data_IF_335754360623
#
_entry.id   IF_335754360623
#
_cell.length_a   1.000
_cell.length_b   1.000
_cell.length_c   1.000
_cell.angle_alpha   90.00
_cell.angle_beta   90.00
_cell.angle_gamma   90.00
#
_symmetry.space_group_name_H-M   'P 1'
#
loop_
_entity.id
_entity.type
_entity.pdbx_description
1 polymer ?
#
# COMPACT_ATOMS: atom_id res chain seq x y z
N UNK A 1 5.33 -16.54 -65.67
CA UNK A 1 5.72 -17.40 -64.20
C UNK A 1 4.13 -18.22 -63.85
N UNK A 2 4.14 -19.31 -63.25
CA UNK A 2 2.90 -20.06 -62.99
C UNK A 2 2.35 -19.35 -61.66
N UNK A 3 0.85 -19.05 -61.82
CA UNK A 3 0.04 -18.15 -60.93
C UNK A 3 0.26 -18.73 -59.54
N UNK A 4 0.94 -19.96 -59.07
CA UNK A 4 1.49 -20.61 -58.10
C UNK A 4 2.48 -19.49 -57.15
N UNK A 5 3.63 -19.17 -58.20
CA UNK A 5 4.24 -18.51 -57.86
C UNK A 5 4.60 -17.37 -57.71
N UNK A 6 3.86 -16.65 -58.43
CA UNK A 6 3.00 -15.46 -58.28
C UNK A 6 2.37 -15.09 -57.31
N UNK A 7 1.53 -16.46 -56.52
CA UNK A 7 0.48 -15.84 -55.44
C UNK A 7 1.54 -15.92 -54.32
N UNK A 8 2.89 -17.14 -54.37
CA UNK A 8 4.08 -17.09 -53.18
C UNK A 8 4.61 -15.52 -53.36
N UNK A 9 4.97 -15.23 -54.37
CA UNK A 9 6.02 -13.99 -53.79
C UNK A 9 5.01 -12.65 -53.27
N UNK A 10 3.93 -12.53 -53.98
CA UNK A 10 3.07 -11.55 -53.51
C UNK A 10 2.75 -12.01 -51.64
N UNK A 11 2.41 -12.72 -51.20
CA UNK A 11 2.38 -13.18 -50.11
C UNK A 11 4.27 -12.66 -49.19
N UNK A 12 4.92 -12.93 -50.02
CA UNK A 12 6.16 -13.09 -49.61
C UNK A 12 6.61 -10.97 -49.53
N UNK A 13 6.16 -10.66 -50.23
CA UNK A 13 6.39 -8.90 -50.07
C UNK A 13 5.40 -8.14 -49.30
N UNK A 14 4.14 -8.74 -49.23
CA UNK A 14 3.82 -8.50 -48.39
C UNK A 14 3.79 -8.73 -46.86
N UNK A 15 5.07 -10.04 -46.58
CA UNK A 15 5.56 -10.24 -45.38
C UNK A 15 6.21 -9.41 -45.07
N UNK A 16 7.45 -8.84 -46.37
CA UNK A 16 8.58 -8.12 -46.04
C UNK A 16 8.01 -6.45 -45.17
N UNK A 17 6.68 -6.18 -46.03
CA UNK A 17 5.86 -4.70 -46.08
C UNK A 17 5.69 -5.04 -44.62
N UNK A 18 5.02 -5.80 -43.46
CA UNK A 18 4.37 -5.69 -42.54
C UNK A 18 5.83 -6.04 -41.98
N UNK A 19 6.81 -6.72 -41.66
CA UNK A 19 8.28 -6.52 -40.82
C UNK A 19 8.66 -5.44 -40.97
N UNK A 20 8.98 -4.65 -42.16
CA UNK A 20 9.49 -3.01 -42.41
C UNK A 20 8.16 -2.13 -41.53
N UNK A 21 6.91 -2.14 -41.76
CA UNK A 21 6.10 -1.67 -40.69
C UNK A 21 6.30 -1.82 -39.05
N UNK A 22 6.56 -3.35 -38.75
CA UNK A 22 6.94 -3.42 -37.53
C UNK A 22 8.11 -3.15 -37.21
N UNK A 23 9.14 -3.41 -37.63
CA UNK A 23 10.60 -2.71 -37.56
C UNK A 23 10.71 -1.27 -37.08
N UNK A 24 10.01 -0.34 -38.54
CA UNK A 24 10.26 0.66 -38.04
C UNK A 24 9.26 1.35 -36.78
N UNK A 25 10.18 2.32 -35.73
CA UNK A 25 9.78 2.87 -34.97
C UNK A 25 8.38 3.68 -34.95
N UNK A 26 7.84 3.93 -36.00
CA UNK A 26 6.83 4.90 -36.17
C UNK A 26 5.46 4.61 -35.53
N UNK A 27 5.44 3.07 -35.20
CA UNK A 27 4.31 2.89 -34.26
C UNK A 27 4.60 2.74 -32.68
N UNK A 28 4.24 3.53 -32.10
CA UNK A 28 4.57 3.04 -30.66
C UNK A 28 3.97 1.65 -29.91
N UNK A 29 4.50 0.98 -29.43
CA UNK A 29 3.89 -0.24 -29.28
C UNK A 29 2.50 -0.24 -28.47
N UNK A 30 1.92 1.00 -27.74
CA UNK A 30 0.80 1.32 -27.31
C UNK A 30 -0.25 1.01 -28.18
N UNK A 31 0.00 1.92 -29.55
CA UNK A 31 -1.09 1.89 -30.42
C UNK A 31 -1.58 0.63 -30.59
N UNK A 32 -0.24 -0.43 -30.98
CA UNK A 32 -0.53 -1.38 -31.51
C UNK A 32 -1.61 -2.29 -29.81
N UNK A 33 -1.14 -2.27 -28.63
CA UNK A 33 -2.21 -2.50 -27.82
C UNK A 33 -3.45 -2.24 -28.00
N UNK A 34 -4.12 -0.60 -28.48
CA UNK A 34 -4.99 -0.96 -28.85
C UNK A 34 -6.06 -1.37 -29.41
N UNK A 35 -5.29 -1.39 -30.54
CA UNK A 35 -5.79 -2.45 -31.65
C UNK A 35 -5.85 -3.85 -31.33
N UNK A 36 -5.27 -4.44 -30.55
CA UNK A 36 -4.57 -6.13 -30.13
C UNK A 36 -5.81 -6.10 -28.74
N UNK A 37 -6.20 -5.24 -27.96
CA UNK A 37 -6.96 -5.36 -27.06
C UNK A 37 -8.20 -5.03 -27.65
N UNK A 38 -8.95 -4.57 -28.84
CA UNK A 38 -10.07 -4.66 -28.56
C UNK A 38 -10.51 -6.21 -28.96
N UNK A 39 -12.15 -6.10 -27.95
CA UNK A 39 -12.41 -7.52 -27.43
C UNK A 39 -12.27 -8.82 -28.97
N UNK A 40 -12.44 -8.88 -30.34
CA UNK A 40 -12.48 -9.12 -31.30
C UNK A 40 -11.62 -9.94 -31.70
N UNK A 41 -10.53 -9.58 -30.93
CA UNK A 41 -8.41 -9.89 -31.16
C UNK A 41 -8.60 -11.08 -29.94
N UNK A 42 -9.53 -11.71 -29.19
CA UNK A 42 -9.41 -12.52 -28.38
C UNK A 42 -10.24 -13.72 -28.90
N UNK A 43 -11.56 -13.32 -29.85
CA UNK A 43 -11.97 -14.69 -30.65
C UNK A 43 -10.75 -14.61 -31.79
N UNK A 44 -10.41 -13.85 -32.64
CA UNK A 44 -9.65 -13.83 -33.19
C UNK A 44 -8.50 -14.76 -33.40
N UNK A 45 -7.91 -14.48 -32.04
CA UNK A 45 -6.63 -15.12 -31.73
C UNK A 45 -6.18 -17.02 -31.55
N UNK A 46 -7.96 -17.72 -31.31
CA UNK A 46 -8.16 -19.10 -31.45
C UNK A 46 -8.17 -18.95 -32.58
N UNK A 47 -8.60 -18.31 -33.42
CA UNK A 47 -8.78 -19.00 -34.99
C UNK A 47 -7.10 -18.63 -36.17
N UNK A 48 -6.32 -17.67 -35.28
CA UNK A 48 -5.11 -17.70 -35.67
C UNK A 48 -4.11 -18.60 -35.64
N UNK A 49 -4.23 -19.17 -34.62
CA UNK A 49 -3.51 -20.50 -34.53
C UNK A 49 -3.38 -21.45 -35.15
N UNK A 50 -5.25 -21.53 -35.60
CA UNK A 50 -5.39 -22.77 -36.63
C UNK A 50 -4.87 -22.05 -38.32
N UNK A 51 -5.36 -20.90 -38.41
CA UNK A 51 -4.91 -20.39 -39.86
C UNK A 51 -3.18 -20.36 -39.91
N UNK A 52 -2.73 -19.83 -38.74
CA UNK A 52 -1.38 -20.35 -38.91
C UNK A 52 -0.47 -21.50 -39.13
N UNK A 53 -1.10 -22.76 -38.65
CA UNK A 53 -0.47 -23.52 -38.48
C UNK A 53 -1.10 -24.58 -39.93
N UNK A 54 -1.77 -23.80 -40.27
CA UNK A 54 -2.44 -24.26 -41.81
C UNK A 54 -1.28 -23.39 -43.03
N UNK A 55 -1.23 -22.32 -42.83
CA UNK A 55 -0.43 -21.32 -43.69
C UNK A 55 1.39 -21.74 -43.68
N UNK A 56 1.81 -22.10 -42.36
CA UNK A 56 3.25 -22.64 -42.36
C UNK A 56 3.30 -24.38 -42.88
N UNK A 57 2.21 -24.63 -42.58
CA UNK A 57 2.33 -26.04 -43.10
C UNK A 57 2.37 -26.20 -44.66
N UNK A 58 1.55 -25.26 -45.21
CA UNK A 58 1.08 -25.16 -47.13
C UNK A 58 3.10 -24.78 -47.69
N UNK A 59 3.48 -23.44 -46.97
CA UNK A 59 4.61 -23.12 -47.35
C UNK A 59 6.01 -24.02 -47.09
N UNK A 60 5.59 -24.92 -46.28
CA UNK A 60 6.57 -26.29 -46.04
C UNK A 60 6.44 -26.98 -47.29
N UNK A 61 4.96 -27.38 -47.78
CA UNK A 61 4.81 -28.42 -48.79
C UNK A 61 5.22 -27.79 -50.36
N UNK A 62 5.42 -26.12 -49.98
CA UNK A 62 5.73 -25.27 -51.58
C UNK A 62 7.19 -25.66 -51.49
N UNK A 63 7.82 -25.80 -50.27
CA UNK A 63 9.20 -25.26 -49.94
C UNK A 63 9.87 -26.26 -50.41
N UNK A 64 9.58 -27.72 -49.86
CA UNK A 64 9.70 -29.04 -50.22
C UNK A 64 9.48 -29.35 -52.18
N UNK A 65 8.33 -28.85 -52.08
CA UNK A 65 7.84 -28.84 -54.06
C UNK A 65 9.39 -28.49 -54.63
N UNK A 66 9.34 -27.11 -54.42
CA UNK A 66 10.52 -26.53 -54.61
C UNK A 66 11.96 -27.13 -54.79
N UNK A 67 12.19 -27.30 -53.31
CA UNK A 67 13.25 -28.50 -53.40
C UNK A 67 13.23 -29.52 -54.14
N UNK A 68 12.54 -30.31 -54.16
CA UNK A 68 12.54 -31.65 -55.04
C UNK A 68 12.71 -30.87 -56.58
N UNK A 69 11.60 -30.08 -56.84
CA UNK A 69 11.92 -29.37 -58.48
C UNK A 69 13.33 -28.90 -58.71
N UNK A 70 14.22 -28.39 -57.70
CA UNK A 70 15.57 -28.29 -58.36
C UNK A 70 16.50 -29.19 -58.22
N UNK A 71 16.29 -29.84 -57.74
CA UNK A 71 17.10 -31.82 -57.30
C UNK A 71 17.02 -32.46 -58.28
N UNK A 72 15.83 -32.58 -58.99
CA UNK A 72 15.11 -32.87 -60.12
C UNK A 72 15.65 -32.80 -61.64
N UNK A 73 15.58 -30.94 -61.66
CA UNK A 73 15.95 -30.55 -62.66
C UNK A 73 17.93 -30.63 -62.66
N UNK A 74 18.28 -30.59 -61.73
CA UNK A 74 19.61 -30.45 -61.48
C UNK A 74 20.38 -32.18 -61.91
N UNK A 75 19.37 -32.95 -61.47
CA UNK A 75 19.77 -33.96 -61.32
C UNK A 75 19.86 -34.49 -63.26
N UNK A 76 18.83 -34.32 -63.76
CA UNK A 76 18.50 -34.30 -65.01
C UNK A 76 19.48 -33.35 -65.88
N UNK A 77 20.21 -32.58 -65.78
CA UNK A 77 21.00 -31.59 -66.31
C UNK A 77 22.69 -31.96 -66.23
N UNK A 78 22.40 -32.86 -64.93
CA UNK A 78 23.86 -33.89 -65.07
C UNK A 78 23.99 -34.90 -66.06
N UNK A 79 23.08 -35.65 -66.13
CA UNK A 79 23.08 -36.80 -67.18
C UNK A 79 22.71 -36.46 -68.62
N UNK A 80 22.33 -35.36 -68.93
CA UNK A 80 22.65 -34.93 -70.25
C UNK A 80 23.69 -34.29 -70.51
N UNK A 81 24.36 -33.67 -69.52
CA UNK A 81 26.17 -33.28 -70.27
C UNK A 81 26.76 -34.20 -69.79
N UNK A 82 26.68 -35.48 -69.80
CA UNK A 82 27.20 -36.67 -70.06
C UNK A 82 27.06 -37.38 -71.72
N UNK A 83 26.35 -36.92 -71.90
CA UNK A 83 25.41 -37.46 -73.27
C UNK A 83 25.30 -36.66 -74.28
N UNK A 84 26.74 -36.36 -75.20
CA UNK A 84 26.63 -35.53 -75.90
C UNK A 84 25.30 -34.86 -77.14
N UNK A 85 24.55 -34.30 -76.18
CA UNK A 85 23.21 -33.90 -77.31
C UNK A 85 23.03 -31.97 -77.41
N UNK A 86 23.26 -32.20 -78.67
CA UNK A 86 22.75 -30.84 -79.36
C UNK A 86 22.60 -29.82 -78.15
N UNK A 87 23.31 -28.60 -78.65
CA UNK A 87 23.58 -27.51 -78.14
C UNK A 87 22.56 -26.46 -77.62
N UNK A 88 21.12 -26.31 -78.78
CA UNK A 88 20.22 -25.84 -78.42
C UNK A 88 19.30 -26.25 -77.13
N UNK A 89 19.31 -27.94 -77.00
CA UNK A 89 18.44 -28.47 -75.89
C UNK A 89 18.57 -27.61 -74.22
N UNK A 90 21.00 -27.80 -74.06
CA UNK A 90 21.38 -26.84 -73.03
C UNK A 90 20.65 -25.20 -73.10
N UNK A 91 20.12 -24.44 -73.40
CA UNK A 91 20.02 -23.39 -73.29
C UNK A 91 18.45 -23.37 -72.65
N UNK A 92 17.30 -24.58 -73.12
CA UNK A 92 16.16 -24.46 -72.68
C UNK A 92 16.34 -25.21 -70.96
N UNK A 93 16.88 -25.77 -71.05
CA UNK A 93 17.44 -26.94 -68.95
C UNK A 93 18.14 -25.81 -68.57
N UNK A 94 18.71 -24.86 -69.14
CA UNK A 94 19.56 -24.04 -68.11
C UNK A 94 18.60 -22.99 -67.40
N UNK A 95 17.45 -22.06 -68.82
CA UNK A 95 16.44 -21.57 -67.69
C UNK A 95 15.46 -21.89 -66.95
N UNK A 96 15.32 -23.23 -66.77
CA UNK A 96 14.33 -23.75 -66.22
C UNK A 96 15.18 -24.21 -64.65
N UNK A 97 16.41 -24.47 -64.58
CA UNK A 97 16.98 -24.38 -63.67
C UNK A 97 17.19 -23.25 -62.95
N UNK A 98 17.40 -22.02 -63.48
CA UNK A 98 17.48 -20.66 -62.83
C UNK A 98 16.33 -20.23 -62.61
N UNK A 99 14.53 -20.68 -63.35
CA UNK A 99 13.38 -20.98 -62.94
C UNK A 99 12.67 -21.22 -61.38
N UNK A 100 13.72 -22.52 -60.84
CA UNK A 100 13.61 -23.36 -60.17
C UNK A 100 14.37 -22.96 -58.81
N UNK A 101 15.48 -22.45 -58.63
CA UNK A 101 16.56 -22.15 -58.36
C UNK A 101 15.88 -20.49 -57.43
N UNK A 102 15.19 -19.55 -58.23
CA UNK A 102 14.46 -18.76 -57.68
C UNK A 102 13.13 -18.90 -57.19
N UNK A 103 12.47 -19.84 -57.60
CA UNK A 103 11.42 -20.34 -56.89
C UNK A 103 11.20 -20.96 -55.68
N UNK A 104 13.17 -21.56 -55.37
CA UNK A 104 13.30 -22.04 -53.87
C UNK A 104 13.63 -21.00 -53.20
N UNK A 105 14.19 -19.94 -53.34
CA UNK A 105 14.71 -18.99 -52.54
C UNK A 105 12.96 -17.59 -52.19
N UNK A 106 12.43 -17.75 -53.24
CA UNK A 106 10.90 -17.01 -52.94
C UNK A 106 10.21 -17.95 -51.61
N UNK A 107 10.09 -19.14 -51.99
CA UNK A 107 9.34 -20.38 -50.45
C UNK A 107 10.30 -20.19 -49.85
N UNK A 108 11.44 -20.00 -49.71
CA UNK A 108 12.20 -20.29 -48.29
C UNK A 108 12.33 -19.30 -47.87
N UNK A 109 12.67 -18.08 -48.32
CA UNK A 109 12.36 -16.40 -47.63
C UNK A 109 10.93 -16.42 -47.21
N UNK A 110 10.01 -16.79 -47.59
CA UNK A 110 8.76 -16.43 -47.16
C UNK A 110 8.46 -17.61 -46.04
N UNK A 111 8.76 -19.00 -46.06
CA UNK A 111 8.71 -19.58 -45.09
C UNK A 111 9.76 -18.84 -43.52
N UNK A 112 10.98 -18.46 -43.79
CA UNK A 112 11.61 -17.90 -43.30
C UNK A 112 10.83 -16.51 -42.84
N UNK A 113 10.80 -15.42 -43.05
CA UNK A 113 9.99 -13.96 -42.86
C UNK A 113 8.85 -14.30 -41.67
N UNK A 114 7.59 -15.79 -42.20
CA UNK A 114 6.62 -16.04 -41.76
C UNK A 114 6.95 -15.98 -39.75
N UNK A 115 8.00 -17.33 -40.10
CA UNK A 115 8.61 -17.22 -38.33
C UNK A 115 8.77 -16.28 -37.41
N UNK A 116 9.78 -14.93 -38.83
CA UNK A 116 10.12 -13.76 -38.10
C UNK A 116 8.97 -13.24 -37.59
N UNK A 117 8.01 -13.15 -37.98
CA UNK A 117 6.53 -12.20 -38.27
C UNK A 117 6.17 -12.50 -37.21
N UNK A 118 5.90 -13.93 -36.72
CA UNK A 118 5.54 -14.46 -35.38
C UNK A 118 6.23 -14.48 -34.32
N UNK A 119 6.97 -14.07 -34.57
CA UNK A 119 8.71 -14.00 -33.35
C UNK A 119 7.82 -12.37 -33.08
N UNK A 120 8.03 -11.76 -34.11
CA UNK A 120 7.70 -10.15 -34.01
C UNK A 120 6.49 -9.46 -33.14
N UNK A 121 5.12 -10.54 -33.53
CA UNK A 121 3.98 -10.45 -33.11
C UNK A 121 4.07 -10.80 -31.72
N UNK A 122 4.41 -11.94 -31.54
CA UNK A 122 4.58 -12.12 -30.27
C UNK A 122 5.02 -11.01 -29.03
N UNK A 123 6.49 -10.65 -29.73
CA UNK A 123 7.16 -9.94 -28.52
C UNK A 123 6.88 -8.33 -28.75
N UNK A 124 5.64 -7.63 -29.67
CA UNK A 124 5.28 -6.65 -29.14
C UNK A 124 4.24 -6.83 -28.46
N UNK A 125 3.52 -8.02 -28.42
CA UNK A 125 2.25 -8.16 -27.78
C UNK A 125 2.70 -8.08 -26.52
N UNK A 126 3.61 -9.11 -25.82
CA UNK A 126 4.40 -8.65 -24.71
C UNK A 126 4.71 -7.25 -23.99
N UNK A 127 5.38 -6.76 -25.39
CA UNK A 127 6.33 -5.61 -24.37
C UNK A 127 4.81 -4.70 -24.62
N UNK A 128 3.96 -4.82 -25.37
CA UNK A 128 2.78 -3.79 -25.17
C UNK A 128 2.00 -4.30 -23.23
N UNK A 129 1.77 -5.21 -23.15
CA UNK A 129 1.12 -5.75 -21.77
C UNK A 129 2.45 -5.44 -20.54
N UNK A 130 3.36 -5.49 -20.89
CA UNK A 130 4.51 -5.18 -20.22
C UNK A 130 4.43 -3.23 -19.73
N UNK A 131 4.05 -2.46 -20.56
CA UNK A 131 4.08 -1.21 -20.47
C UNK A 131 3.05 -0.66 -20.37
N UNK A 132 1.66 -1.62 -20.20
CA UNK A 132 0.49 -1.02 -19.56
C UNK A 132 0.64 -1.57 -17.86
N UNK A 133 1.42 -2.95 -17.71
CA UNK A 133 1.58 -3.04 -16.49
C UNK A 133 1.94 -1.94 -15.63
N UNK A 134 3.19 -1.36 -16.20
CA UNK A 134 3.96 -0.29 -15.48
C UNK A 134 3.32 1.16 -15.30
N UNK A 135 2.30 1.16 -16.56
CA UNK A 135 1.79 2.45 -16.46
C UNK A 135 0.37 2.52 -14.95
N UNK A 136 -0.10 0.83 -15.21
CA UNK A 136 -1.22 0.76 -13.62
C UNK A 136 -0.39 0.22 -12.43
N UNK A 137 0.43 0.02 -12.19
CA UNK A 137 1.80 0.09 -11.17
C UNK A 137 2.62 1.54 -10.67
N UNK A 138 2.33 2.04 -11.46
CA UNK A 138 2.86 3.64 -11.81
C UNK A 138 1.76 4.56 -10.82
N UNK A 139 0.42 4.20 -11.38
CA UNK A 139 -0.87 4.83 -11.11
C UNK A 139 -0.75 4.63 -9.63
N UNK A 140 -1.29 3.15 -9.57
CA UNK A 140 -1.18 2.18 -8.34
C UNK A 140 -0.68 2.91 -6.70
N UNK A 141 0.76 2.98 -7.43
CA UNK A 141 1.89 3.87 -6.71
C UNK A 141 1.71 5.52 -6.35
N UNK A 142 1.28 5.87 -7.19
CA UNK A 142 1.08 7.58 -7.15
C UNK A 142 -0.06 7.84 -6.28
N UNK A 143 -1.47 6.55 -5.79
CA UNK A 143 -2.43 6.98 -5.28
C UNK A 143 -2.20 6.34 -3.98
N UNK A 144 -1.29 5.44 -3.77
CA UNK A 144 -1.08 4.95 -2.30
C UNK A 144 -0.45 5.86 -1.48
N UNK A 145 0.37 6.31 -2.46
CA UNK A 145 1.51 7.31 -1.75
C UNK A 145 0.58 8.97 -1.65
N UNK A 146 -0.15 9.27 -2.22
CA UNK A 146 -0.95 10.44 -1.77
C UNK A 146 -2.29 10.08 -0.71
N UNK A 147 -2.52 8.93 -0.79
CA UNK A 147 -3.40 8.21 0.60
C UNK A 147 -2.75 7.96 1.87
N UNK A 148 -1.08 7.82 1.56
CA UNK A 148 -0.77 7.90 2.73
C UNK A 148 0.21 9.24 2.96
N UNK A 149 0.05 10.10 2.65
CA UNK A 149 0.47 11.36 2.68
C UNK A 149 -0.84 12.01 3.83
N UNK A 150 -2.02 12.18 3.14
CA UNK A 150 -3.33 12.49 3.41
C UNK A 150 -3.61 11.92 4.79
N UNK A 151 -3.23 10.56 5.20
CA UNK A 151 -3.13 9.67 6.13
C UNK A 151 -1.88 10.59 7.32
N UNK A 152 -0.58 10.53 6.72
CA UNK A 152 0.27 11.04 7.56
C UNK A 152 -0.02 12.54 7.88
N UNK A 153 -0.85 13.12 7.05
CA UNK A 153 -1.57 14.70 7.36
C UNK A 153 -2.71 15.12 8.43
N UNK A 154 -3.18 14.33 8.02
CA UNK A 154 -4.25 13.53 9.34
C UNK A 154 -4.41 13.31 10.47
N UNK A 155 -2.88 12.33 10.71
CA UNK A 155 -2.48 12.07 11.96
C UNK A 155 -1.52 13.03 12.81
N UNK A 156 -1.18 14.10 12.08
CA UNK A 156 -0.40 15.09 12.29
C UNK A 156 -1.30 16.15 12.90
N UNK A 157 -1.73 16.23 12.17
CA UNK A 157 -3.35 17.70 12.75
C UNK A 157 -4.20 16.50 13.97
N UNK A 158 -4.29 15.52 14.01
CA UNK A 158 -4.90 14.47 15.73
C UNK A 158 -3.78 15.21 16.49
N UNK A 159 -2.31 14.64 16.21
CA UNK A 159 -1.38 14.82 17.57
C UNK A 159 -1.33 16.28 17.63
N UNK A 160 -1.53 17.63 17.00
CA UNK A 160 -1.33 18.52 17.20
C UNK A 160 -2.88 19.07 18.08
N UNK A 161 -4.15 18.34 17.60
CA UNK A 161 -5.30 18.78 19.14
C UNK A 161 -5.17 18.23 20.18
N UNK A 162 -4.75 16.97 19.86
CA UNK A 162 -4.46 16.23 21.50
C UNK A 162 -3.59 16.94 22.33
N UNK A 163 -2.53 17.08 21.20
CA UNK A 163 -0.95 18.15 22.58
C UNK A 163 -1.61 19.53 22.69
N UNK A 164 -2.63 19.63 22.27
CA UNK A 164 -3.25 21.43 22.68
C UNK A 164 -4.22 20.98 23.76
N UNK A 165 -5.18 19.94 23.74
CA UNK A 165 -5.73 19.75 24.89
C UNK A 165 -5.31 19.02 26.10
N UNK A 166 -4.18 18.44 25.47
CA UNK A 166 -3.27 18.38 27.27
C UNK A 166 -2.53 19.45 27.93
N UNK A 167 -2.56 20.44 27.30
CA UNK A 167 -1.97 21.64 27.40
C UNK A 167 -2.83 22.16 28.26
N UNK A 168 -4.26 22.23 27.40
CA UNK A 168 -5.48 23.23 28.49
C UNK A 168 -5.78 22.39 29.50
N UNK A 169 -5.89 21.31 29.54
CA UNK A 169 -6.05 20.09 30.50
C UNK A 169 -4.91 19.88 31.69
N UNK A 170 -4.09 20.58 31.19
CA UNK A 170 -2.66 20.20 32.27
C UNK A 170 -2.57 21.67 32.97
N UNK A 171 -2.89 22.58 32.21
CA UNK A 171 -3.08 24.25 33.37
C UNK A 171 -4.60 24.52 33.98
N UNK A 172 -5.38 23.62 33.69
CA UNK A 172 -6.64 23.45 34.20
C UNK A 172 -6.60 22.76 35.68
N UNK A 173 -5.53 21.82 35.64
CA UNK A 173 -5.56 20.95 36.67
C UNK A 173 -4.50 21.69 37.28
N UNK A 174 -3.65 21.93 37.04
CA UNK A 174 -2.40 23.06 38.18
C UNK A 174 -3.29 23.77 38.49
N UNK A 175 -4.46 24.76 37.63
CA UNK A 175 -4.66 25.56 38.81
C UNK A 175 -5.60 25.40 39.94
N UNK A 176 -6.39 24.47 39.65
CA UNK A 176 -7.16 24.19 40.50
C UNK A 176 -6.44 22.91 41.78
N UNK A 177 -5.26 22.18 41.24
CA UNK A 177 -4.35 21.81 42.65
C UNK A 177 -4.18 23.58 43.48
N UNK A 178 -3.46 24.12 42.69
CA UNK A 178 -2.98 25.16 43.53
C UNK A 178 -3.98 25.93 44.41
N UNK A 179 -5.34 26.10 43.46
CA UNK A 179 -6.52 26.38 44.44
C UNK A 179 -6.80 25.57 45.86
N UNK A 180 -7.01 24.19 45.50
CA UNK A 180 -7.47 23.33 46.44
C UNK A 180 -5.92 23.18 47.83
N UNK A 181 -4.80 23.57 47.21
CA UNK A 181 -3.51 24.09 48.45
C UNK A 181 -3.71 24.82 48.94
N UNK A 182 -4.03 25.96 48.61
CA UNK A 182 -4.22 27.43 49.24
C UNK A 182 -5.54 27.06 50.58
N UNK A 183 -6.54 26.63 49.65
CA UNK A 183 -7.67 26.10 51.07
C UNK A 183 -7.30 24.95 51.82
N UNK A 184 -6.39 24.24 51.68
CA UNK A 184 -5.94 23.11 52.66
C UNK A 184 -5.17 23.78 53.83
N UNK A 185 -4.11 24.56 53.25
CA UNK A 185 -3.64 25.98 54.30
C UNK A 185 -4.31 26.58 54.94
N UNK A 186 -5.58 27.25 54.74
CA UNK A 186 -6.70 28.21 55.46
C UNK A 186 -7.52 27.04 56.35
N UNK A 187 -7.83 25.73 55.28
CA UNK A 187 -8.25 25.58 56.43
C UNK A 187 -7.48 24.99 57.99
N UNK A 188 -6.43 24.56 57.66
CA UNK A 188 -5.46 24.25 58.88
C UNK A 188 -4.97 24.94 59.85
N UNK A 189 -5.13 26.08 58.99
CA UNK A 189 -5.39 27.30 60.00
C UNK A 189 -5.89 27.66 60.76
N UNK A 190 -6.92 27.65 60.06
CA UNK A 190 -8.51 27.85 61.10
C UNK A 190 -8.76 26.56 62.42
N UNK A 191 -8.21 25.40 61.72
CA UNK A 191 -8.08 23.98 62.87
C UNK A 191 -7.75 24.73 63.83
N UNK A 192 -6.26 24.74 63.48
CA UNK A 192 -5.40 25.50 65.03
C UNK A 192 -5.86 26.35 65.56
N UNK A 193 -6.10 27.70 65.34
CA UNK A 193 -6.72 28.46 66.39
C UNK A 193 -8.21 27.62 66.85
N UNK A 194 -8.92 26.98 66.21
CA UNK A 194 -10.18 26.76 66.87
C UNK A 194 -9.68 25.59 67.78
N UNK A 195 -8.48 24.81 67.89
CA UNK A 195 -7.85 24.01 68.94
C UNK A 195 -7.35 24.78 69.63
N UNK A 196 -6.81 25.58 69.61
CA UNK A 196 -5.96 26.76 70.34
C UNK A 196 -7.12 27.21 71.61
N UNK A 197 -8.24 27.95 70.53
CA UNK A 197 -8.82 27.82 71.59
C UNK A 197 -9.81 26.91 72.45
N UNK A 198 -9.97 26.04 71.72
CA UNK A 198 -10.76 25.04 72.59
C UNK A 198 -9.93 24.43 73.80
N UNK A 199 -7.98 24.97 73.91
CA UNK A 199 -7.64 24.34 74.57
C UNK A 199 -7.32 25.30 75.71
N UNK A 200 -7.48 26.44 75.57
CA UNK A 200 -7.40 27.83 75.93
C UNK A 200 -9.06 27.60 76.90
N UNK A 201 -10.19 27.08 76.68
CA UNK A 201 -11.28 27.07 77.18
C UNK A 201 -11.22 26.00 78.07
N UNK A 202 -10.81 24.93 77.57
CA UNK A 202 -10.04 23.39 78.63
C UNK A 202 -9.71 23.69 79.90
N UNK A 203 -8.27 24.97 79.29
CA UNK A 203 -7.69 25.17 80.99
C UNK A 203 -8.55 26.29 81.66
N UNK A 204 -9.40 27.00 81.01
CA UNK A 204 -10.33 27.69 81.82
C UNK A 204 -11.30 26.95 82.90
N UNK A 205 -12.39 26.45 81.96
CA UNK A 205 -12.73 25.15 82.41
C UNK A 205 -12.06 24.49 83.99
N UNK A 206 -10.88 23.63 84.04
CA UNK A 206 -10.34 22.92 84.82
C UNK A 206 -9.93 24.47 85.70
N UNK A 207 -9.44 25.10 85.50
CA UNK A 207 -9.31 26.27 86.54
C UNK A 207 -10.71 26.78 87.20
N UNK A 208 -11.92 26.97 86.53
CA UNK A 208 -13.14 26.67 87.36
C UNK A 208 -13.61 25.85 88.06
N UNK A 209 -13.65 24.61 88.00
CA UNK A 209 -13.59 23.47 88.98
C UNK A 209 -12.54 23.20 89.94
N UNK A 210 -11.43 23.89 89.67
CA UNK A 210 -10.13 24.08 91.06
C UNK A 210 -11.09 25.25 92.03
N UNK A 211 -11.40 26.39 91.62
CA UNK A 211 -12.11 27.00 92.33
C UNK A 211 -13.16 27.01 93.28
N UNK A 212 -14.03 26.45 92.59
CA UNK A 212 -15.30 25.84 92.59
C UNK A 212 -15.28 24.99 93.99
N UNK A 213 -14.43 23.80 93.64
CA UNK A 213 -13.53 22.72 95.03
C UNK A 213 -13.15 23.61 95.46
N UNK A 214 -12.34 24.16 95.76
CA UNK A 214 -11.70 25.20 96.64
C UNK A 214 -13.05 26.15 97.82
N UNK A 215 -13.82 26.63 96.82
CA UNK A 215 -14.96 27.47 97.76
C UNK A 215 -15.73 26.84 98.13
N UNK A 216 -16.41 25.57 97.70
CA UNK A 216 -16.96 24.50 98.45
C UNK A 216 -16.23 24.11 100.25
N UNK A 217 -14.73 23.98 99.74
CA UNK A 217 -14.20 23.27 101.17
C UNK A 217 -14.16 24.99 102.08
N UNK A 218 -14.14 25.60 101.77
CA UNK A 218 -14.53 27.03 102.56
C UNK A 218 -15.46 27.07 102.88
N UNK A 219 -16.37 27.01 102.58
CA UNK A 219 -17.97 26.89 102.71
C UNK A 219 -18.37 25.66 103.60
N UNK A 220 -17.66 25.00 103.78
CA UNK A 220 -17.70 23.53 104.44
C UNK A 220 -17.31 24.12 105.84
N UNK A 221 -15.61 24.62 106.13
CA UNK A 221 -15.56 24.69 106.86
C UNK A 221 -15.77 26.13 107.87
N UNK A 222 -16.62 27.14 107.00
CA UNK A 222 -17.10 27.84 107.58
C UNK A 222 -19.57 27.54 108.65
N UNK A 223 -19.33 26.65 107.58
CA UNK A 223 -20.69 26.23 108.53
C UNK A 223 -20.71 25.32 109.36
N UNK A 224 -18.68 24.29 109.85
CA UNK A 224 -18.55 23.99 110.79
C UNK A 224 -18.00 25.15 111.71
N UNK A 225 -18.04 26.04 111.99
CA UNK A 225 -17.02 26.88 112.41
C UNK A 225 -18.58 27.74 113.24
N UNK A 226 -19.49 27.90 112.66
CA UNK A 226 -21.07 28.69 112.91
C UNK A 226 -21.72 27.23 113.84
N UNK A 227 -21.60 25.89 113.25
CA UNK A 227 -21.66 25.09 114.08
C UNK A 227 -21.16 24.61 115.71
N UNK A 228 -20.16 24.97 115.48
CA UNK A 228 -18.83 24.97 116.55
C UNK A 228 -19.41 26.08 117.43
N UNK A 229 -19.53 27.44 116.88
CA UNK A 229 -19.93 28.64 117.84
C UNK A 229 -21.75 28.14 118.47
N UNK A 230 -22.50 27.85 117.96
CA UNK A 230 -24.07 27.88 117.80
C UNK A 230 -23.64 26.73 119.21
N UNK A 231 -23.17 25.69 119.18
CA UNK A 231 -23.16 24.55 120.39
C UNK A 231 -21.72 25.18 122.00
N UNK A 232 -21.76 26.16 121.30
CA UNK A 232 -20.80 26.90 122.05
C UNK A 232 -22.09 28.06 123.13
N UNK A 233 -22.73 28.39 122.40
CA UNK A 233 -23.67 29.05 122.97
C UNK A 233 -24.93 28.14 123.54
N UNK A 234 -25.00 27.38 123.28
CA UNK A 234 -26.22 26.23 123.86
C UNK A 234 -25.10 25.87 125.22
N UNK A 235 -24.07 25.98 125.17
CA UNK A 235 -23.21 25.01 126.21
C UNK A 235 -23.40 26.26 127.40
N UNK A 236 -23.04 27.54 127.17
CA UNK A 236 -22.99 28.73 127.80
C UNK A 236 -24.77 28.73 128.49
N UNK A 237 -25.59 28.95 127.90
CA UNK A 237 -27.00 28.62 128.51
C UNK A 237 -27.38 27.55 129.17
N UNK A 238 -26.89 26.05 128.88
CA UNK A 238 -26.75 25.02 130.33
C UNK A 238 -25.98 24.93 131.74
N UNK A 239 -25.25 26.23 131.71
CA UNK A 239 -24.34 26.27 132.72
C UNK A 239 -24.95 27.26 134.08
N UNK A 240 -25.96 28.06 133.38
CA UNK A 240 -26.88 28.78 134.37
C UNK A 240 -27.71 28.68 134.61
N UNK A 241 -28.45 27.24 135.02
CA UNK A 241 -29.39 26.68 136.10
C UNK A 241 -28.82 26.49 136.86
#
# INVERSE_FOLDING_TARGET
MTVQWVAVASFLYAEIGLILIFCLPFIPPQRWQKIFSFSVWGKIASFWNKAFLTIIVLLIVLFLDAVREVRKYSSSHGIERSTGGRPSAHEHTQMKLFRSQRNLYISGFSLFFWLVLRRLVTLITQLAKEISNKGVLKTQAENTTKAAKKFMEENEKLKWVLKGHDKDEEHTLETENKKLVEDQEKLKTELKKASDALFKAQNDVMTMKIQSERLSKEYDRLLKEHLELQNHLEKDNKKGL
#
